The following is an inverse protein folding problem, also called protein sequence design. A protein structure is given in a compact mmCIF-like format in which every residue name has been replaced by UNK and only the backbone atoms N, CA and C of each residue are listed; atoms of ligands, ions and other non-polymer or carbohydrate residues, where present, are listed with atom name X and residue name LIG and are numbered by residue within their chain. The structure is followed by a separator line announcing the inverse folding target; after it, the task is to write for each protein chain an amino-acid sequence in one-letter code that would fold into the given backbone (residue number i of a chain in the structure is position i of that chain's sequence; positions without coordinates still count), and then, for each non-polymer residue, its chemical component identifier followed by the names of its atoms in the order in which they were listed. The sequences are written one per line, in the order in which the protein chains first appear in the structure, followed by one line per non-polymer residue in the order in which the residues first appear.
data_IF_346129849121
#
_entry.id   IF_346129849121
#
_cell.length_a   1.000
_cell.length_b   1.000
_cell.length_c   1.000
_cell.angle_alpha   90.00
_cell.angle_beta   90.00
_cell.angle_gamma   90.00
#
_symmetry.space_group_name_H-M   'P 1'
#
loop_
_entity.id
_entity.type
_entity.pdbx_description
1 polymer ?
#
# COMPACT_ATOMS: atom_id res chain seq x y z
N UNK A 1 -15.77 -20.33 2.35
CA UNK A 1 -14.20 -19.71 2.44
C UNK A 1 -13.58 -20.62 3.79
N UNK A 2 -12.63 -21.18 3.13
CA UNK A 2 -11.36 -21.75 4.09
C UNK A 2 -10.64 -20.82 4.54
N UNK A 3 -10.88 -20.79 5.95
CA UNK A 3 -10.31 -19.77 6.92
C UNK A 3 -9.10 -20.87 7.42
N UNK A 4 -8.28 -21.29 7.06
CA UNK A 4 -6.82 -21.67 7.68
C UNK A 4 -5.64 -20.61 8.20
N UNK A 5 -5.93 -20.08 9.59
CA UNK A 5 -5.54 -19.08 10.64
C UNK A 5 -3.88 -18.90 10.11
N UNK A 6 -3.02 -17.52 9.57
CA UNK A 6 -1.82 -17.38 9.83
C UNK A 6 -1.17 -17.72 8.31
N UNK A 7 -1.97 -17.15 7.38
CA UNK A 7 -1.02 -17.92 6.16
C UNK A 7 -1.52 -16.44 5.26
N UNK A 8 -0.49 -16.07 4.63
CA UNK A 8 -0.38 -14.66 3.81
C UNK A 8 -0.79 -15.00 2.59
N UNK A 9 -1.88 -14.54 2.34
CA UNK A 9 -2.24 -14.45 0.26
C UNK A 9 -1.02 -14.25 -0.51
N UNK A 10 -0.09 -15.09 -0.91
CA UNK A 10 1.20 -14.72 -2.07
C UNK A 10 1.26 -15.50 -2.92
N UNK A 11 1.88 -15.14 -4.12
CA UNK A 11 1.70 -16.35 -4.79
C UNK A 11 2.07 -17.23 -4.88
N UNK A 12 3.21 -17.82 -3.57
CA UNK A 12 3.75 -18.87 -3.15
C UNK A 12 2.99 -19.80 -2.57
N UNK A 13 1.38 -19.07 -2.07
CA UNK A 13 0.24 -19.66 -1.50
C UNK A 13 -0.33 -20.27 -2.86
N UNK A 14 -0.72 -19.81 -3.64
CA UNK A 14 -1.50 -19.51 -5.10
C UNK A 14 -0.76 -21.11 -5.48
N UNK A 15 0.18 -21.29 -5.89
CA UNK A 15 0.37 -22.25 -6.33
C UNK A 15 0.62 -23.93 -5.85
N UNK A 16 0.47 -23.89 -3.95
CA UNK A 16 0.14 -24.99 -3.28
C UNK A 16 -1.50 -25.14 -3.67
N UNK A 17 -2.63 -23.95 -3.41
CA UNK A 17 -4.15 -24.30 -4.06
C UNK A 17 -3.98 -24.74 -5.19
N UNK A 18 -3.20 -23.88 -6.14
CA UNK A 18 -3.34 -24.83 -7.70
C UNK A 18 -3.26 -26.24 -8.04
N UNK A 19 -2.06 -26.30 -7.05
CA UNK A 19 -1.45 -28.20 -7.24
C UNK A 19 -3.03 -28.82 -6.31
N UNK A 20 -3.11 -28.05 -5.30
CA UNK A 20 -4.58 -29.45 -4.48
C UNK A 20 -5.28 -29.61 -5.09
N UNK A 21 -5.72 -27.96 -6.11
CA UNK A 21 -7.35 -28.02 -6.64
C UNK A 21 -7.04 -28.73 -8.20
N UNK A 22 -5.76 -29.41 -8.80
CA UNK A 22 -6.15 -29.92 -10.10
C UNK A 22 -5.89 -31.21 -9.61
N UNK A 23 -5.57 -31.88 -8.39
CA UNK A 23 -5.84 -33.46 -7.84
C UNK A 23 -7.38 -34.06 -7.56
N UNK A 24 -8.57 -32.67 -7.77
CA UNK A 24 -9.42 -33.01 -7.30
C UNK A 24 -10.37 -32.18 -9.22
N UNK A 25 -10.11 -31.54 -9.95
CA UNK A 25 -10.68 -31.30 -10.77
C UNK A 25 -11.67 -30.08 -10.00
N UNK A 26 -10.89 -29.58 -9.15
CA UNK A 26 -11.46 -28.38 -8.69
C UNK A 26 -11.58 -26.87 -9.52
N UNK A 27 -12.18 -26.38 -10.03
CA UNK A 27 -12.39 -24.96 -10.06
C UNK A 27 -12.07 -24.09 -9.44
N UNK A 28 -10.91 -23.24 -9.07
CA UNK A 28 -10.40 -22.27 -8.02
C UNK A 28 -11.12 -20.80 -8.51
N UNK A 29 -11.22 -19.94 -8.09
CA UNK A 29 -11.08 -18.62 -8.05
C UNK A 29 -9.77 -17.54 -6.98
N UNK A 30 -8.66 -17.32 -7.70
CA UNK A 30 -7.85 -16.55 -6.99
C UNK A 30 -7.64 -15.26 -6.81
N UNK A 31 -7.97 -14.56 -6.03
CA UNK A 31 -7.56 -13.32 -5.63
C UNK A 31 -6.42 -12.67 -5.09
N UNK A 32 -5.50 -12.56 -5.82
CA UNK A 32 -4.12 -12.36 -5.60
C UNK A 32 -3.72 -11.01 -4.92
N UNK A 33 -2.37 -10.42 -4.45
CA UNK A 33 -2.06 -9.37 -4.36
C UNK A 33 -1.11 -8.94 -5.60
N UNK A 34 -1.12 -7.43 -6.19
CA UNK A 34 -0.38 -6.86 -7.32
C UNK A 34 -0.11 -5.87 -7.00
N UNK A 35 0.96 -5.14 -7.80
CA UNK A 35 1.91 -3.72 -7.90
C UNK A 35 0.59 -3.10 -8.94
N UNK A 36 -0.18 -2.11 -8.36
CA UNK A 36 -0.83 -0.81 -8.92
C UNK A 36 -0.44 0.59 -9.17
N UNK A 37 0.23 0.51 -10.40
CA UNK A 37 0.80 1.51 -10.99
C UNK A 37 -0.45 2.77 -10.85
N UNK A 38 -0.55 3.65 -10.73
CA UNK A 38 -0.99 4.89 -11.02
C UNK A 38 -0.34 6.01 -12.01
N UNK A 39 -1.13 6.22 -13.08
CA UNK A 39 -0.76 7.50 -14.19
C UNK A 39 -1.52 9.02 -13.55
N UNK A 40 -0.53 10.07 -13.38
CA UNK A 40 -0.69 11.15 -12.98
C UNK A 40 -0.31 12.30 -13.77
N UNK A 41 -1.46 12.94 -14.19
CA UNK A 41 -1.31 13.83 -15.29
C UNK A 41 -2.00 15.30 -15.05
N UNK A 42 -1.42 16.63 -15.43
CA UNK A 42 -1.73 17.82 -15.33
C UNK A 42 -3.23 17.92 -14.88
N UNK A 43 -4.14 17.22 -15.15
CA UNK A 43 -5.59 17.42 -15.35
C UNK A 43 -6.24 16.34 -14.59
N UNK A 44 -5.64 15.44 -13.85
CA UNK A 44 -5.99 14.03 -12.60
C UNK A 44 -5.86 14.20 -11.84
N UNK A 45 -4.61 15.63 -11.00
CA UNK A 45 -5.11 15.62 -10.04
C UNK A 45 -6.29 16.15 -9.60
N UNK A 46 -7.48 15.67 -9.45
CA UNK A 46 -8.36 15.67 -8.93
C UNK A 46 -8.39 15.09 -7.21
N UNK A 47 -9.47 15.66 -6.58
CA UNK A 47 -9.75 15.75 -5.38
C UNK A 47 -9.98 14.02 -5.04
N UNK A 48 -10.22 13.56 -5.74
CA UNK A 48 -10.31 12.02 -5.83
C UNK A 48 -9.31 11.05 -5.14
N UNK A 49 -7.82 11.29 -5.33
CA UNK A 49 -7.14 10.17 -4.47
C UNK A 49 -7.25 9.97 -3.05
N UNK A 50 -7.86 9.08 -2.63
CA UNK A 50 -8.48 8.72 -1.69
C UNK A 50 -6.89 7.90 -0.90
N UNK A 51 -6.33 8.71 0.15
CA UNK A 51 -5.37 7.94 0.75
C UNK A 51 -6.17 6.85 1.71
N UNK A 52 -5.77 5.39 1.30
CA UNK A 52 -6.54 4.06 1.40
C UNK A 52 -6.42 4.09 3.12
N UNK A 53 -8.34 3.66 2.90
CA UNK A 53 -8.00 3.08 4.45
C UNK A 53 -7.48 1.95 4.51
N UNK A 54 -7.14 1.25 5.64
CA UNK A 54 -6.15 0.42 5.60
C UNK A 54 -4.45 0.10 5.59
N UNK A 55 -4.17 1.44 5.51
CA UNK A 55 -2.37 1.95 5.69
C UNK A 55 -1.89 1.11 4.41
N UNK A 56 -2.28 1.39 3.05
CA UNK A 56 -1.67 0.58 2.14
C UNK A 56 -1.82 -0.92 1.69
N UNK A 57 -2.52 -1.57 3.16
CA UNK A 57 -2.72 -3.01 3.12
C UNK A 57 -3.82 -3.60 2.27
N UNK A 58 -4.59 -2.80 0.82
CA UNK A 58 -5.16 -3.26 0.41
C UNK A 58 -4.83 -3.79 -1.20
N UNK A 59 -5.19 -4.56 -1.74
CA UNK A 59 -4.46 -5.16 -3.09
C UNK A 59 -4.89 -4.41 -4.26
N UNK A 60 -5.51 -3.27 -3.88
CA UNK A 60 -5.95 -2.47 -4.93
C UNK A 60 -5.04 -1.21 -4.28
N UNK A 61 -4.38 -1.32 -3.72
CA UNK A 61 -3.86 0.31 -3.15
C UNK A 61 -2.63 0.62 -4.11
N UNK A 62 -2.69 1.65 -4.42
CA UNK A 62 -1.75 2.65 -5.22
C UNK A 62 -0.69 2.11 -4.51
N UNK A 63 0.32 1.74 -5.72
CA UNK A 63 2.20 1.00 -4.96
C UNK A 63 2.71 2.02 -5.18
N UNK A 64 2.74 2.87 -6.70
CA UNK A 64 3.79 3.96 -6.95
C UNK A 64 2.79 4.84 -8.27
N UNK A 65 3.38 6.38 -8.34
CA UNK A 65 2.61 6.95 -8.90
C UNK A 65 3.74 7.18 -10.73
N UNK A 66 3.21 7.27 -11.45
CA UNK A 66 4.14 7.77 -12.74
C UNK A 66 3.08 8.92 -13.12
N UNK A 67 4.19 10.21 -12.75
CA UNK A 67 4.02 11.72 -13.68
C UNK A 67 4.88 11.88 -14.25
N UNK A 68 4.57 13.09 -15.18
CA UNK A 68 5.45 13.97 -15.92
C UNK A 68 6.72 14.56 -15.19
N UNK A 69 7.97 14.29 -15.50
CA UNK A 69 9.31 15.18 -14.37
C UNK A 69 9.18 16.65 -14.20
N UNK A 70 8.16 17.28 -15.31
CA UNK A 70 7.54 18.86 -15.05
C UNK A 70 6.97 19.07 -13.92
N UNK A 71 5.95 17.93 -13.49
CA UNK A 71 4.53 18.32 -12.58
C UNK A 71 5.09 17.55 -11.34
N UNK A 72 5.80 16.87 -11.00
CA UNK A 72 6.15 15.40 -10.35
C UNK A 72 6.17 16.54 -8.95
N UNK A 73 6.95 17.63 -8.86
CA UNK A 73 7.25 18.93 -7.50
C UNK A 73 5.74 19.09 -7.20
N UNK A 74 4.96 19.53 -8.09
CA UNK A 74 3.48 20.20 -7.64
C UNK A 74 2.35 19.30 -7.60
N UNK A 75 2.34 17.93 -8.45
CA UNK A 75 1.90 16.72 -7.79
C UNK A 75 2.15 16.31 -6.01
N UNK A 76 3.59 16.37 -5.62
CA UNK A 76 4.15 16.41 -4.38
C UNK A 76 3.24 17.20 -3.43
N UNK A 77 3.73 18.62 -3.75
CA UNK A 77 2.97 19.77 -2.83
C UNK A 77 1.36 19.94 -2.52
N UNK A 78 0.47 19.57 -3.93
CA UNK A 78 -0.77 19.26 -3.40
C UNK A 78 -1.37 18.02 -2.56
N UNK A 79 0.08 16.59 -2.59
CA UNK A 79 -0.42 15.27 -1.97
C UNK A 79 -0.36 15.74 -0.07
N UNK A 80 0.59 16.66 -0.24
CA UNK A 80 1.38 16.88 1.52
C UNK A 80 -0.08 17.36 2.29
N UNK A 81 -1.07 18.56 1.14
CA UNK A 81 -2.12 19.18 2.63
C UNK A 81 -3.13 18.09 2.52
N UNK A 82 -3.55 17.11 1.45
CA UNK A 82 -4.36 16.07 1.05
C UNK A 82 -4.26 15.25 2.45
N UNK A 83 -2.85 14.48 2.14
CA UNK A 83 -2.82 13.54 3.29
C UNK A 83 -3.06 14.18 4.63
N UNK A 84 -2.66 15.62 5.15
CA UNK A 84 -2.76 15.92 6.52
C UNK A 84 -4.60 16.02 6.45
N UNK A 85 -5.11 16.17 5.66
CA UNK A 85 -6.40 16.20 6.08
C UNK A 85 -7.16 15.16 6.01
N UNK A 86 -6.87 13.72 5.87
CA UNK A 86 -7.24 12.54 6.43
C UNK A 86 -6.44 12.05 7.77
N UNK A 87 -5.16 12.61 8.26
CA UNK A 87 -4.43 12.30 9.09
C UNK A 87 -4.09 13.21 10.02
N UNK A 88 -4.18 14.23 10.33
CA UNK A 88 -4.10 15.66 10.85
C UNK A 88 -2.80 16.03 11.37
N UNK A 89 -2.53 16.83 11.76
CA UNK A 89 -1.10 17.19 12.44
C UNK A 89 0.02 15.98 13.03
N UNK A 90 -1.20 15.04 13.80
CA UNK A 90 -0.69 14.28 14.25
C UNK A 90 -1.52 12.62 14.18
N UNK A 91 -0.96 11.96 13.33
CA UNK A 91 -1.35 10.75 12.67
C UNK A 91 -1.57 9.69 13.55
N UNK A 92 -0.95 9.46 15.11
CA UNK A 92 -1.13 8.75 16.02
C UNK A 92 -2.52 8.91 16.96
N UNK A 93 -3.36 10.25 16.47
CA UNK A 93 -4.35 10.73 16.80
C UNK A 93 -5.75 10.84 15.87
N UNK A 94 -4.84 10.03 14.79
CA UNK A 94 -6.46 10.11 13.92
C UNK A 94 -6.63 8.70 13.75
N UNK A 95 -8.24 8.97 14.14
CA UNK A 95 -9.28 7.65 13.93
C UNK A 95 -9.11 7.19 12.63
N UNK A 96 -8.82 7.55 11.57
CA UNK A 96 -8.38 7.33 10.34
C UNK A 96 -7.11 6.27 9.89
N UNK A 97 -6.09 6.29 10.67
CA UNK A 97 -4.69 5.94 10.85
C UNK A 97 -4.83 4.25 11.43
N UNK A 98 -4.84 3.26 10.27
CA UNK A 98 -5.39 1.66 10.64
C UNK A 98 -3.35 0.84 10.98
N UNK A 99 -3.17 0.36 12.02
CA UNK A 99 -2.17 -0.48 11.73
C UNK A 99 -1.81 -1.45 11.30
N UNK A 100 -0.11 -1.88 10.83
CA UNK A 100 0.37 -2.74 10.33
C UNK A 100 -0.34 -4.59 10.45
N UNK A 101 -0.96 -5.40 10.12
CA UNK A 101 -1.67 -6.49 10.28
C UNK A 101 -0.61 -7.51 11.55
N UNK A 102 0.63 -7.36 10.73
CA UNK A 102 1.67 -8.60 11.68
C UNK A 102 3.31 -7.56 11.76
N UNK A 103 3.91 -8.03 12.80
CA UNK A 103 5.21 -7.43 13.08
C UNK A 103 6.33 -8.29 11.79
N UNK A 104 5.68 -8.77 11.17
CA UNK A 104 6.72 -9.57 9.76
C UNK A 104 6.05 -8.60 8.71
N UNK A 105 4.96 -8.02 8.62
CA UNK A 105 4.59 -7.03 7.39
C UNK A 105 5.28 -5.56 7.93
N UNK A 106 5.43 -4.99 9.14
CA UNK A 106 6.82 -4.28 9.39
C UNK A 106 7.76 -4.00 9.34
N UNK A 107 8.61 -4.98 8.43
CA UNK A 107 9.28 -5.29 7.30
C UNK A 107 9.65 -3.62 6.67
N UNK A 108 8.35 -2.83 6.57
CA UNK A 108 8.35 -1.50 5.40
C UNK A 108 9.15 -0.53 6.41
N UNK A 109 9.39 -0.96 8.07
CA UNK A 109 10.25 0.02 8.90
C UNK A 109 11.76 -0.41 8.66
N UNK A 110 12.53 -1.58 8.02
CA UNK A 110 13.40 -1.63 7.65
C UNK A 110 14.27 -1.06 6.43
N UNK A 111 12.64 -0.94 4.96
CA UNK A 111 12.70 -0.35 4.09
C UNK A 111 12.94 1.10 4.21
N UNK A 112 12.60 1.60 5.26
CA UNK A 112 12.49 3.18 5.37
C UNK A 112 13.84 3.46 5.80
N UNK A 113 14.29 2.42 6.32
CA UNK A 113 15.94 3.00 7.27
C UNK A 113 17.46 2.59 6.00
N UNK A 114 16.73 2.05 4.70
CA UNK A 114 17.74 2.02 3.72
C UNK A 114 17.88 3.21 3.46
N UNK A 115 19.34 3.84 3.18
CA UNK A 115 19.78 4.79 3.18
C UNK A 115 19.65 5.96 1.74
N UNK A 116 19.22 5.01 0.71
CA UNK A 116 18.82 5.54 -0.48
C UNK A 116 17.16 5.81 -0.72
N UNK A 117 16.53 5.14 -0.15
CA UNK A 117 14.77 5.57 0.90
C UNK A 117 15.20 6.44 1.55
N UNK A 118 15.97 6.80 2.53
CA UNK A 118 16.05 8.05 3.54
C UNK A 118 16.43 8.93 2.90
N UNK A 119 17.38 9.04 1.86
CA UNK A 119 18.01 10.39 1.27
C UNK A 119 16.42 11.28 -0.14
N UNK A 120 15.71 9.62 0.04
CA UNK A 120 14.45 10.18 -1.50
C UNK A 120 12.93 10.44 -0.67
N UNK A 121 13.30 11.03 0.63
CA UNK A 121 11.93 10.67 1.45
C UNK A 121 11.75 12.66 1.49
N UNK A 122 9.93 12.38 0.93
CA UNK A 122 9.96 13.72 0.38
C UNK A 122 8.70 14.31 1.07
N UNK A 123 8.18 13.44 2.36
CA UNK A 123 7.21 13.68 3.14
C UNK A 123 6.75 12.65 4.29
N UNK A 124 6.65 12.71 5.07
CA UNK A 124 6.36 11.30 6.07
C UNK A 124 7.88 10.64 6.31
N UNK A 125 7.60 9.53 6.41
CA UNK A 125 8.88 8.75 6.55
C UNK A 125 8.82 7.87 7.87
N UNK A 126 8.11 8.20 8.66
CA UNK A 126 8.48 8.27 10.37
C UNK A 126 7.34 6.62 10.56
N UNK A 127 8.10 5.75 11.55
CA UNK A 127 7.15 4.42 11.74
C UNK A 127 6.58 4.96 13.73
N UNK A 128 5.21 4.99 13.62
CA UNK A 128 4.23 4.96 14.88
C UNK A 128 3.89 3.61 15.72
N UNK A 129 5.13 3.39 16.65
CA UNK A 129 4.38 2.53 17.29
C UNK A 129 3.36 2.91 18.29
N UNK A 130 2.47 1.77 18.22
CA UNK A 130 0.52 2.20 18.63
C UNK A 130 0.74 1.01 20.17
#
# INVERSE_FOLDING_TARGET
MISNGGKEWSPRFEKIITAAAAEHLTHVTLELGGKCPTIVDHQSVSKDMKCGSCSGQACISVDYVFVEQSFASSLIETLKPMIRSFFGENPKESGCLSRIVTKKHFRLAHLLNDPGVQASIVYGGSTIFL
#
